data_IF_019636955791
#
_entry.id   IF_019636955791
#
_cell.length_a   1.000
_cell.length_b   1.000
_cell.length_c   1.000
_cell.angle_alpha   90.00
_cell.angle_beta   90.00
_cell.angle_gamma   90.00
#
_symmetry.space_group_name_H-M   'P 1'
#
loop_
_entity.id
_entity.type
_entity.pdbx_description
1 polymer ?
#
# COMPACT_ATOMS: atom_id res chain seq x y z
N UNK A 1 -10.17 -5.44 -37.05
CA UNK A 1 -10.42 -4.64 -35.87
C UNK A 1 -10.78 -4.92 -34.54
N UNK A 2 -10.02 -5.01 -33.49
CA UNK A 2 -10.20 -5.89 -32.43
C UNK A 2 -11.25 -5.24 -31.48
N UNK A 3 -12.03 -6.31 -31.17
CA UNK A 3 -13.12 -5.81 -30.38
C UNK A 3 -12.96 -5.45 -28.93
N UNK A 4 -12.99 -4.37 -28.58
CA UNK A 4 -12.85 -4.10 -27.43
C UNK A 4 -14.23 -3.43 -26.11
N UNK A 5 -14.17 -4.33 -25.13
CA UNK A 5 -15.11 -3.91 -24.32
C UNK A 5 -14.89 -3.27 -23.32
N UNK A 6 -15.23 -2.11 -22.61
CA UNK A 6 -15.02 -1.15 -21.51
C UNK A 6 -16.25 -1.85 -20.78
N UNK A 7 -15.25 -2.15 -19.18
CA UNK A 7 -15.80 -2.77 -18.32
C UNK A 7 -15.92 -1.94 -17.13
N UNK A 8 -16.63 -1.25 -16.46
CA UNK A 8 -16.53 -0.23 -15.33
C UNK A 8 -16.57 -0.98 -13.69
N UNK A 9 -16.16 -1.09 -12.99
CA UNK A 9 -16.06 -1.90 -11.72
C UNK A 9 -16.92 -0.48 -10.42
N UNK A 10 -17.57 -0.93 -9.97
CA UNK A 10 -18.71 -0.04 -9.33
C UNK A 10 -19.00 -0.58 -8.31
N UNK A 11 -19.41 -0.12 -6.63
CA UNK A 11 -19.08 -0.38 -5.97
C UNK A 11 -19.44 0.34 -4.46
N UNK A 12 -20.02 0.12 -3.14
CA UNK A 12 -19.27 0.84 -2.02
C UNK A 12 -18.07 1.61 -2.28
N UNK A 13 -17.69 3.02 -2.29
CA UNK A 13 -16.98 3.74 -1.69
C UNK A 13 -16.97 5.33 -1.33
N UNK A 14 -16.05 5.52 -0.53
CA UNK A 14 -16.08 6.85 0.14
C UNK A 14 -15.38 6.91 1.22
N UNK A 15 -15.56 7.59 2.20
CA UNK A 15 -15.18 7.98 3.61
C UNK A 15 -15.52 6.41 4.53
N UNK A 16 -14.86 6.38 5.49
CA UNK A 16 -14.40 5.31 6.08
C UNK A 16 -16.34 5.22 7.02
N UNK A 17 -16.75 5.93 7.57
CA UNK A 17 -18.08 6.35 7.58
C UNK A 17 -19.05 5.57 6.67
N UNK A 18 -18.70 5.34 5.15
CA UNK A 18 -19.42 4.77 3.95
C UNK A 18 -18.83 3.55 4.38
N UNK A 19 -17.47 3.17 3.71
CA UNK A 19 -17.09 2.19 3.43
C UNK A 19 -16.57 1.10 4.37
N UNK A 20 -16.67 1.82 6.03
CA UNK A 20 -15.92 0.89 6.81
C UNK A 20 -14.30 0.98 6.89
N UNK A 21 -13.44 0.13 7.80
CA UNK A 21 -12.68 -0.35 8.06
C UNK A 21 -11.50 -0.57 5.95
N UNK A 22 -12.47 -1.42 5.39
CA UNK A 22 -12.02 -1.73 4.08
C UNK A 22 -12.69 -1.28 3.33
N UNK A 23 -12.17 -1.58 1.81
CA UNK A 23 -13.17 -1.16 0.66
C UNK A 23 -13.97 -2.50 0.60
N UNK A 24 -14.67 -2.41 -0.74
CA UNK A 24 -15.35 -3.98 -0.99
C UNK A 24 -14.58 -4.70 -1.92
N UNK A 25 -13.47 -4.42 -2.30
CA UNK A 25 -12.61 -5.08 -2.80
C UNK A 25 -11.98 -4.98 -4.82
N UNK A 26 -12.95 -3.85 -5.16
CA UNK A 26 -13.00 -3.48 -6.62
C UNK A 26 -11.36 -3.71 -7.25
N UNK A 27 -10.60 -2.61 -6.37
CA UNK A 27 -9.04 -2.36 -6.74
C UNK A 27 -8.20 -3.85 -6.68
N UNK A 28 -8.70 -4.64 -5.77
CA UNK A 28 -8.31 -6.12 -6.10
C UNK A 28 -8.37 -6.78 -6.53
N UNK A 29 -9.97 -6.52 -6.74
CA UNK A 29 -10.96 -7.62 -8.58
C UNK A 29 -10.00 -7.16 -9.78
N UNK A 30 -10.00 -5.49 -9.95
CA UNK A 30 -9.53 -5.20 -11.10
C UNK A 30 -8.02 -5.07 -11.67
N UNK A 31 -7.06 -5.38 -10.28
CA UNK A 31 -5.67 -5.63 -10.71
C UNK A 31 -5.36 -7.09 -10.51
N UNK A 32 -6.35 -8.12 -9.94
CA UNK A 32 -5.75 -9.79 -10.64
C UNK A 32 -6.60 -9.96 -11.89
N UNK A 33 -7.43 -9.50 -12.05
CA UNK A 33 -8.44 -9.67 -13.60
C UNK A 33 -7.11 -8.88 -14.65
N UNK A 34 -6.36 -7.70 -14.45
CA UNK A 34 -5.68 -7.04 -15.33
C UNK A 34 -4.24 -8.16 -15.16
N UNK A 35 -3.74 -8.53 -14.26
CA UNK A 35 -2.23 -8.68 -14.15
C UNK A 35 -2.36 -10.34 -13.61
N UNK A 36 -3.37 -10.94 -13.63
CA UNK A 36 -3.60 -12.28 -14.03
C UNK A 36 -2.86 -13.19 -12.95
N UNK A 37 -1.18 -13.02 -12.83
CA UNK A 37 -0.32 -14.09 -11.86
C UNK A 37 -0.01 -13.71 -10.92
N UNK A 38 0.47 -14.32 -9.68
CA UNK A 38 -0.61 -14.12 -8.10
C UNK A 38 1.50 -12.82 -8.00
N UNK A 39 2.59 -13.16 -8.89
CA UNK A 39 3.83 -12.50 -8.53
C UNK A 39 3.32 -10.96 -8.94
N UNK A 40 2.48 -10.80 -9.82
CA UNK A 40 2.29 -9.20 -10.20
C UNK A 40 0.77 -8.73 -9.43
N UNK A 41 0.13 -9.65 -8.64
CA UNK A 41 -0.73 -9.13 -7.43
C UNK A 41 -0.39 -8.42 -6.79
N UNK A 42 -0.99 -7.06 -6.37
CA UNK A 42 -0.91 -6.36 -5.35
C UNK A 42 -2.08 -6.41 -4.17
N UNK A 43 -1.79 -6.89 -3.15
CA UNK A 43 -2.91 -7.45 -2.13
C UNK A 43 -3.09 -5.98 -1.44
N UNK A 44 -2.66 -4.88 -1.57
CA UNK A 44 -2.89 -3.34 -0.73
C UNK A 44 -3.27 -2.25 -2.13
N UNK A 45 -4.39 -1.79 -1.85
CA UNK A 45 -4.45 -0.67 -2.61
C UNK A 45 -5.20 1.04 -1.78
N UNK A 46 -4.79 1.34 -1.44
CA UNK A 46 -5.16 2.90 -0.66
C UNK A 46 -6.11 4.22 -1.48
N UNK A 47 -7.07 4.62 -1.15
CA UNK A 47 -8.02 5.37 -1.88
C UNK A 47 -7.62 6.46 -1.31
N UNK A 48 -6.65 6.87 -0.10
CA UNK A 48 -6.19 7.85 0.26
C UNK A 48 -4.83 8.56 -0.17
N UNK A 49 -5.00 9.84 -0.64
CA UNK A 49 -3.89 10.62 -1.85
C UNK A 49 -3.62 12.18 -1.51
N UNK A 50 -2.46 12.24 -1.48
CA UNK A 50 -2.29 13.91 -1.09
C UNK A 50 -3.20 14.77 -2.34
N UNK A 51 -3.35 16.09 -2.41
CA UNK A 51 -3.50 16.60 -3.55
C UNK A 51 -3.01 17.11 -4.78
N UNK A 52 -1.36 16.79 -4.38
CA UNK A 52 -0.36 16.44 -5.39
C UNK A 52 -0.50 15.19 -5.91
N UNK A 53 -0.46 14.27 -5.80
CA UNK A 53 -1.15 12.91 -6.04
C UNK A 53 -2.32 12.86 -7.13
N UNK A 54 -3.50 13.31 -6.69
CA UNK A 54 -4.80 13.53 -7.07
C UNK A 54 -4.55 14.69 -8.76
N UNK A 55 -4.30 15.31 -8.59
CA UNK A 55 -4.01 16.26 -9.34
C UNK A 55 -3.05 16.47 -9.94
N UNK A 56 -1.95 16.09 -9.74
CA UNK A 56 -0.47 16.35 -10.61
C UNK A 56 0.10 14.36 -11.21
N UNK A 57 -0.84 13.75 -10.42
CA UNK A 57 -0.30 12.53 -11.48
C UNK A 57 -1.28 12.26 -12.61
N UNK A 58 -0.77 12.26 -14.14
CA UNK A 58 -1.54 11.77 -15.02
C UNK A 58 -1.93 10.03 -15.13
N UNK A 59 -1.75 9.60 -13.61
CA UNK A 59 -2.85 7.92 -13.08
C UNK A 59 -3.99 8.39 -13.05
N UNK A 60 -3.66 8.96 -12.03
CA UNK A 60 -5.32 9.67 -11.30
C UNK A 60 -6.03 10.74 -11.79
N UNK A 61 -5.11 11.72 -12.58
CA UNK A 61 -5.91 12.87 -13.35
C UNK A 61 -6.47 13.81 -12.87
N UNK A 62 -7.00 13.77 -11.47
CA UNK A 62 -8.29 14.49 -11.18
C UNK A 62 -9.08 13.85 -10.94
N UNK A 63 -9.29 12.77 -11.26
CA UNK A 63 -10.49 11.75 -11.35
C UNK A 63 -10.86 10.68 -9.92
N UNK A 64 -11.77 10.95 -9.85
CA UNK A 64 -12.01 9.74 -9.39
C UNK A 64 -12.83 8.10 -9.54
N UNK A 65 -11.96 7.81 -10.39
CA UNK A 65 -12.09 6.73 -11.42
C UNK A 65 -10.23 6.32 -11.83
N UNK A 66 -9.90 4.73 -12.02
CA UNK A 66 -8.42 4.22 -12.70
C UNK A 66 -8.85 3.88 -13.35
N UNK A 67 -8.11 3.78 -14.45
CA UNK A 67 -7.65 2.93 -15.56
C UNK A 67 -6.92 2.22 -15.36
N UNK A 68 -7.47 0.54 -15.25
CA UNK A 68 -6.21 -0.17 -14.75
C UNK A 68 -5.87 -1.31 -16.00
N UNK A 69 -5.95 -0.89 -17.17
CA UNK A 69 -5.63 -1.40 -18.19
C UNK A 69 -6.41 -2.26 -19.09
N UNK A 70 -5.57 -3.03 -19.92
CA UNK A 70 -6.36 -3.95 -21.10
C UNK A 70 -5.62 -5.16 -20.76
N UNK A 71 -6.99 -6.59 -21.39
CA UNK A 71 -6.72 -7.54 -21.30
C UNK A 71 -7.00 -8.27 -22.46
N UNK A 72 -6.19 -9.02 -23.23
CA UNK A 72 -6.91 -9.63 -24.19
C UNK A 72 -7.81 -11.21 -23.32
N UNK A 73 -8.74 -11.77 -24.13
CA UNK A 73 -9.59 -12.72 -23.40
C UNK A 73 -9.88 -13.82 -24.78
N UNK A 74 -9.73 -14.69 -24.72
CA UNK A 74 -10.42 -15.50 -25.67
C UNK A 74 -11.47 -16.00 -24.73
N UNK A 75 -12.90 -15.67 -25.97
CA UNK A 75 -14.49 -15.97 -25.68
C UNK A 75 -14.96 -17.56 -26.12
N UNK A 76 -13.95 -18.01 -27.00
CA UNK A 76 -14.12 -19.26 -27.72
C UNK A 76 -13.00 -19.81 -28.58
N UNK A 77 -12.96 -20.92 -28.75
CA UNK A 77 -11.77 -21.08 -29.94
C UNK A 77 -12.08 -20.87 -31.17
N UNK A 78 -13.17 -20.27 -31.48
CA UNK A 78 -13.60 -19.97 -33.06
C UNK A 78 -13.92 -18.31 -33.04
N UNK A 79 -13.67 -17.57 -32.70
CA UNK A 79 -13.51 -16.30 -32.33
C UNK A 79 -12.99 -15.60 -31.63
N UNK A 80 -12.27 -14.72 -32.97
CA UNK A 80 -10.72 -13.54 -32.47
C UNK A 80 -11.05 -13.44 -30.76
N UNK A 81 -9.66 -12.49 -30.33
CA UNK A 81 -9.72 -12.05 -28.89
C UNK A 81 -10.55 -11.02 -28.86
N UNK A 82 -11.19 -10.79 -27.72
CA UNK A 82 -11.78 -9.76 -27.35
C UNK A 82 -10.93 -9.06 -26.32
N UNK A 83 -10.84 -7.88 -26.48
CA UNK A 83 -9.78 -7.00 -25.29
C UNK A 83 -11.02 -6.59 -24.20
N UNK A 84 -10.72 -6.81 -23.18
CA UNK A 84 -11.75 -6.03 -22.13
C UNK A 84 -10.27 -4.57 -21.25
N UNK A 85 -10.89 -3.68 -21.39
CA UNK A 85 -10.32 -2.05 -20.97
C UNK A 85 -11.14 -1.99 -19.70
N UNK A 86 -10.52 -2.12 -18.49
CA UNK A 86 -11.23 -2.60 -17.00
C UNK A 86 -11.20 -1.17 -16.72
N UNK A 87 -12.20 -0.30 -16.04
CA UNK A 87 -12.17 0.87 -15.47
C UNK A 87 -12.47 0.42 -14.17
N UNK A 88 -11.90 1.34 -13.01
CA UNK A 88 -12.44 1.32 -11.60
C UNK A 88 -13.01 2.53 -11.49
N UNK A 89 -14.56 2.68 -10.80
CA UNK A 89 -14.98 4.02 -10.39
C UNK A 89 -14.51 4.28 -8.60
N UNK A 90 -14.85 5.12 -8.23
CA UNK A 90 -13.76 4.98 -6.66
C UNK A 90 -13.94 6.76 -6.03
N UNK A 91 -13.40 6.60 -4.96
CA UNK A 91 -13.75 8.08 -4.14
C UNK A 91 -12.52 8.07 -3.63
N UNK A 92 -11.44 9.30 -4.19
CA UNK A 92 -10.27 9.34 -3.47
C UNK A 92 -10.64 10.57 -2.31
N UNK A 93 -9.92 10.06 -0.92
CA UNK A 93 -10.17 11.03 0.14
C UNK A 93 -8.47 11.86 0.48
N UNK A 94 -8.73 13.09 0.75
CA UNK A 94 -7.77 13.42 1.15
C UNK A 94 -6.90 13.32 2.30
N UNK A 95 -5.32 13.03 2.15
CA UNK A 95 -4.62 12.53 3.69
C UNK A 95 -4.94 13.11 4.81
N UNK A 96 -4.85 14.73 4.20
CA UNK A 96 -4.95 15.96 5.75
C UNK A 96 -6.22 15.78 6.21
N UNK A 97 -7.41 15.96 5.61
CA UNK A 97 -8.75 15.88 6.21
C UNK A 97 -9.68 14.79 6.19
N UNK A 98 -9.70 13.52 5.34
CA UNK A 98 -10.10 12.13 4.85
C UNK A 98 -11.82 12.52 4.70
N UNK A 99 -11.90 13.76 3.64
CA UNK A 99 -12.85 14.68 2.69
C UNK A 99 -12.25 13.82 1.16
N UNK A 100 -13.57 13.59 0.78
CA UNK A 100 -13.23 13.64 -0.52
C UNK A 100 -12.32 14.49 -1.68
N UNK A 101 -11.27 14.25 -2.13
CA UNK A 101 -10.94 15.35 -2.79
C UNK A 101 -11.85 16.14 -3.56
N UNK A 102 -11.45 17.64 -4.11
CA UNK A 102 -12.27 18.09 -4.84
C UNK A 102 -11.95 18.01 -6.51
N UNK A 103 -13.40 17.56 -7.26
CA UNK A 103 -12.68 17.06 -8.65
C UNK A 103 -14.02 17.67 -9.77
N UNK A 104 -13.53 17.35 -10.99
CA UNK A 104 -14.35 17.94 -11.89
C UNK A 104 -16.00 17.41 -11.94
N UNK A 105 -16.11 16.22 -11.16
CA UNK A 105 -17.32 15.32 -10.82
C UNK A 105 -17.42 14.74 -9.70
N UNK A 106 -17.17 15.51 -8.72
CA UNK A 106 -17.39 15.57 -7.22
C UNK A 106 -18.46 16.32 -6.92
N UNK A 107 -19.06 17.15 -7.47
CA UNK A 107 -20.48 17.81 -7.25
C UNK A 107 -21.58 17.09 -7.42
N UNK A 108 -21.58 15.75 -8.09
CA UNK A 108 -22.23 14.79 -8.12
C UNK A 108 -22.04 13.71 -6.70
N UNK A 109 -23.42 13.36 -6.22
CA UNK A 109 -23.05 11.92 -5.40
C UNK A 109 -22.86 10.97 -5.90
N UNK A 110 -21.52 10.10 -5.45
CA UNK A 110 -21.19 8.72 -5.79
C UNK A 110 -21.61 7.48 -6.34
N UNK A 111 -23.08 7.62 -5.81
CA UNK A 111 -23.54 6.64 -6.31
C UNK A 111 -24.24 6.91 -7.84
N UNK A 112 -24.19 8.38 -8.02
CA UNK A 112 -24.88 8.62 -9.66
C UNK A 112 -23.11 9.12 -10.55
N UNK A 113 -22.51 9.35 -9.84
CA UNK A 113 -20.70 9.57 -10.37
C UNK A 113 -20.34 7.87 -11.51
N UNK A 114 -20.43 7.61 -10.17
CA UNK A 114 -19.84 5.79 -11.10
C UNK A 114 -20.95 5.09 -12.13
N UNK A 115 -22.07 5.44 -12.05
CA UNK A 115 -22.54 5.05 -13.15
C UNK A 115 -22.49 5.78 -14.68
N UNK A 116 -21.36 6.78 -14.52
CA UNK A 116 -21.21 7.20 -16.13
C UNK A 116 -20.76 6.54 -17.31
N UNK A 117 -21.41 6.75 -18.71
CA UNK A 117 -21.19 5.46 -19.44
C UNK A 117 -20.42 6.22 -20.14
N UNK A 118 -19.68 7.86 -20.32
CA UNK A 118 -18.96 8.31 -21.33
C UNK A 118 -17.94 8.98 -20.20
N UNK A 119 -16.69 8.63 -20.31
CA UNK A 119 -15.55 8.90 -19.46
C UNK A 119 -14.33 9.57 -20.04
N UNK A 120 -13.88 10.93 -19.78
CA UNK A 120 -13.29 11.38 -20.82
C UNK A 120 -11.81 11.99 -19.25
N UNK A 121 -10.37 11.33 -20.17
CA UNK A 121 -9.43 11.75 -19.08
C UNK A 121 -8.60 12.02 -20.33
N UNK A 122 -7.85 13.05 -20.35
CA UNK A 122 -6.98 13.26 -21.63
C UNK A 122 -5.24 13.18 -20.86
N UNK A 123 -4.65 12.12 -21.82
CA UNK A 123 -3.76 11.60 -21.16
C UNK A 123 -2.99 10.61 -20.23
N UNK A 124 -4.66 9.80 -20.07
CA UNK A 124 -4.43 8.81 -18.33
C UNK A 124 -4.12 7.75 -18.47
N UNK A 125 -3.44 7.77 -17.39
CA UNK A 125 -2.24 6.65 -17.44
C UNK A 125 -2.93 5.25 -16.97
N UNK A 126 -2.20 4.11 -17.29
CA UNK A 126 -2.93 2.79 -16.56
C UNK A 126 -2.41 2.69 -14.85
N UNK A 127 -3.35 2.60 -13.62
CA UNK A 127 -2.22 2.71 -12.76
C UNK A 127 -1.91 0.94 -12.27
N UNK A 128 -1.15 0.94 -11.63
CA UNK A 128 -0.41 -0.01 -11.24
C UNK A 128 -0.69 -0.76 -9.83
N UNK A 129 -0.07 0.52 -8.70
CA UNK A 129 -0.22 0.84 -7.16
C UNK A 129 0.35 2.32 -6.79
N UNK A 130 0.11 2.32 -5.34
CA UNK A 130 0.04 4.22 -5.14
C UNK A 130 1.46 4.42 -5.32
N UNK A 131 2.41 3.92 -4.91
CA UNK A 131 3.93 3.95 -4.91
C UNK A 131 4.36 4.42 -6.64
N UNK A 132 3.40 3.94 -7.80
CA UNK A 132 3.57 4.66 -9.23
C UNK A 132 3.60 6.20 -9.08
N UNK A 133 2.50 6.96 -8.28
CA UNK A 133 1.99 8.18 -8.14
C UNK A 133 3.43 9.16 -7.79
N UNK A 134 4.02 10.24 -8.82
CA UNK A 134 4.60 10.64 -8.93
C UNK A 134 6.44 10.09 -9.42
N UNK A 135 6.28 9.10 -9.74
CA UNK A 135 7.19 8.02 -10.33
C UNK A 135 6.81 7.23 -11.51
N UNK A 136 6.17 7.88 -12.24
CA UNK A 136 5.28 7.26 -12.99
C UNK A 136 6.58 6.88 -14.28
N UNK A 137 7.53 7.53 -14.44
CA UNK A 137 8.44 7.29 -15.17
C UNK A 137 9.63 5.66 -14.85
N UNK A 138 9.30 5.38 -14.08
CA UNK A 138 10.12 4.13 -13.43
C UNK A 138 9.16 2.79 -13.67
N UNK A 139 7.54 3.12 -14.20
CA UNK A 139 6.57 1.86 -14.28
C UNK A 139 6.43 1.97 -15.67
N UNK A 140 6.08 0.64 -15.85
CA UNK A 140 4.90 0.55 -17.47
C UNK A 140 4.12 1.59 -17.45
N UNK A 141 3.82 2.00 -18.67
CA UNK A 141 2.89 3.55 -19.23
C UNK A 141 2.47 3.01 -20.22
N UNK A 142 0.61 3.08 -19.82
CA UNK A 142 -0.18 2.82 -20.83
C UNK A 142 -0.81 3.07 -20.81
N UNK A 143 -1.11 4.47 -21.88
CA UNK A 143 -2.16 5.48 -21.76
C UNK A 143 -3.35 4.63 -22.25
N UNK A 144 -4.70 5.62 -21.89
CA UNK A 144 -5.64 5.36 -22.02
C UNK A 144 -6.16 5.94 -23.62
N UNK A 145 -6.78 4.91 -24.33
CA UNK A 145 -6.54 5.48 -25.78
C UNK A 145 -7.45 6.43 -26.39
N UNK A 146 -7.04 7.29 -26.65
CA UNK A 146 -7.53 9.14 -27.34
C UNK A 146 -8.31 9.51 -25.90
N UNK A 147 -8.00 9.37 -25.19
CA UNK A 147 -7.69 10.15 -23.36
C UNK A 147 -9.82 9.93 -23.23
N UNK A 148 -10.05 8.86 -23.71
CA UNK A 148 -11.99 8.24 -23.24
C UNK A 148 -11.80 7.29 -23.18
N UNK A 149 -13.37 7.05 -22.81
CA UNK A 149 -13.91 5.45 -22.81
C UNK A 149 -15.80 5.32 -23.35
N UNK A 150 -15.78 4.55 -23.91
CA UNK A 150 -17.52 4.24 -23.46
C UNK A 150 -17.63 3.14 -22.83
N UNK A 151 -18.62 2.94 -21.14
CA UNK A 151 -18.48 2.19 -20.76
C UNK A 151 -19.83 1.19 -21.19
N UNK A 152 -19.22 -0.27 -21.53
CA UNK A 152 -20.33 -1.08 -21.88
C UNK A 152 -20.51 -2.25 -20.85
N UNK A 153 -20.57 -2.18 -20.30
CA UNK A 153 -21.18 -3.45 -19.20
C UNK A 153 -20.22 -2.46 -17.72
N UNK A 154 -21.55 -3.06 -16.47
CA UNK A 154 -21.01 -2.50 -15.10
C UNK A 154 -20.51 -3.68 -14.34
N UNK A 155 -20.13 -3.94 -13.45
CA UNK A 155 -18.89 -4.99 -12.27
C UNK A 155 -20.00 -4.49 -10.86
N UNK A 156 -20.87 -4.89 -10.45
CA UNK A 156 -21.09 -4.24 -8.77
C UNK A 156 -20.76 -5.21 -8.20
N UNK A 157 -19.70 -5.14 -7.09
CA UNK A 157 -18.58 -5.35 -6.27
C UNK A 157 -19.46 -5.27 -4.90
N UNK A 158 -20.06 -6.73 -4.50
CA UNK A 158 -20.85 -6.74 -3.25
C UNK A 158 -20.11 -7.25 -2.17
N UNK A 159 -18.80 -6.90 -0.95
CA UNK A 159 -18.45 -7.79 0.11
C UNK A 159 -19.40 -8.40 0.58
N UNK A 160 -18.74 -9.98 0.32
CA UNK A 160 -19.70 -11.17 1.33
C UNK A 160 -18.67 -11.22 2.58
N UNK A 161 -17.57 -10.57 3.21
CA UNK A 161 -17.08 -10.57 4.77
C UNK A 161 -17.74 -9.58 5.39
N UNK A 162 -17.43 -9.97 6.77
CA UNK A 162 -17.59 -8.73 7.77
C UNK A 162 -16.25 -7.46 7.85
N UNK A 163 -17.10 -6.39 7.60
CA UNK A 163 -16.17 -5.20 7.52
C UNK A 163 -16.61 -4.10 9.23
N UNK A 164 -15.67 -4.02 9.65
CA UNK A 164 -15.54 -3.16 11.06
C UNK A 164 -16.18 -1.65 10.21
N UNK A 165 -17.55 -0.87 11.29
CA UNK A 165 -17.66 0.25 10.28
C UNK A 165 -18.93 0.32 9.38
N UNK A 166 -18.88 -1.14 8.54
CA UNK A 166 -19.63 -1.49 7.40
C UNK A 166 -21.16 -2.69 7.91
N UNK A 167 -21.82 -2.13 8.13
CA UNK A 167 -23.25 -3.54 8.41
C UNK A 167 -23.41 -3.69 6.81
N UNK A 168 -24.07 -5.10 6.98
CA UNK A 168 -24.63 -5.48 5.55
C UNK A 168 -26.32 -4.69 5.23
N UNK A 169 -26.33 -4.26 6.55
CA UNK A 169 -27.67 -3.20 5.93
C UNK A 169 -27.18 -1.91 5.40
N UNK A 170 -26.55 -1.17 5.80
CA UNK A 170 -26.02 0.35 5.03
C UNK A 170 -24.83 -0.11 3.81
N UNK A 171 -24.73 -1.56 3.59
CA UNK A 171 -24.02 -1.92 2.01
C UNK A 171 -25.08 -1.87 0.80
N UNK A 172 -26.34 -2.87 1.58
CA UNK A 172 -27.35 -2.76 0.86
C UNK A 172 -28.47 -1.45 0.45
N UNK A 173 -28.24 -0.46 1.81
CA UNK A 173 -29.09 1.06 1.52
C UNK A 173 -27.94 1.55 -0.09
N UNK A 174 -26.75 1.62 0.39
CA UNK A 174 -26.06 2.50 -0.65
C UNK A 174 -25.81 1.15 -1.98
N UNK A 175 -25.78 0.00 -1.91
CA UNK A 175 -25.77 -0.80 -3.02
C UNK A 175 -27.34 -0.59 -4.05
N UNK A 176 -28.77 -0.36 -3.39
CA UNK A 176 -29.56 -0.07 -4.11
C UNK A 176 -29.73 1.60 -4.86
N UNK A 177 -29.31 2.51 -4.26
CA UNK A 177 -29.14 3.61 -5.12
C UNK A 177 -28.06 3.41 -6.16
N UNK A 178 -26.85 2.96 -5.83
CA UNK A 178 -26.07 2.28 -7.34
C UNK A 178 -26.63 1.40 -8.03
N UNK A 179 -27.44 0.33 -7.90
CA UNK A 179 -27.32 -0.43 -9.01
C UNK A 179 -28.99 -0.26 -9.65
N UNK A 180 -29.50 0.84 -8.82
CA UNK A 180 -30.59 1.59 -9.79
C UNK A 180 -29.78 2.57 -10.61
N UNK A 181 -28.92 2.92 -10.54
CA UNK A 181 -28.41 4.06 -11.26
C UNK A 181 -27.93 3.27 -12.62
N UNK A 182 -27.01 2.15 -12.30
CA UNK A 182 -26.35 1.32 -12.82
C UNK A 182 -27.40 0.62 -14.36
N UNK A 183 -28.88 -0.22 -13.78
CA UNK A 183 -29.71 -0.35 -14.53
C UNK A 183 -30.53 0.95 -15.10
N UNK A 184 -30.36 2.13 -15.07
CA UNK A 184 -31.00 2.79 -16.01
C UNK A 184 -30.02 3.39 -17.27
N UNK A 185 -29.12 3.09 -17.06
CA UNK A 185 -28.18 3.60 -18.33
C UNK A 185 -28.57 2.29 -19.04
N UNK A 186 -29.27 0.72 -18.67
CA UNK A 186 -29.33 -0.03 -19.86
C UNK A 186 -28.10 -0.86 -20.15
N UNK A 187 -26.77 -0.53 -19.72
CA UNK A 187 -26.02 -1.56 -19.98
C UNK A 187 -25.74 -2.75 -18.99
N UNK A 188 -25.47 -4.09 -19.09
CA UNK A 188 -25.46 -5.54 -18.79
C UNK A 188 -24.80 -5.19 -17.08
N UNK A 189 -25.75 -5.40 -15.99
CA UNK A 189 -24.98 -5.32 -14.84
C UNK A 189 -24.23 -6.80 -14.42
N UNK A 190 -23.40 -7.48 -13.78
CA UNK A 190 -23.39 -8.46 -13.21
C UNK A 190 -22.53 -8.23 -11.98
N UNK A 191 -22.83 -9.10 -10.73
CA UNK A 191 -22.62 -8.71 -9.15
C UNK A 191 -21.25 -9.67 -9.10
N UNK A 192 -20.58 -9.20 -8.81
CA UNK A 192 -19.37 -9.90 -7.76
C UNK A 192 -19.43 -9.98 -6.49
N UNK A 193 -19.85 -11.13 -5.94
CA UNK A 193 -19.65 -11.39 -4.36
C UNK A 193 -18.45 -11.72 -4.18
N UNK A 194 -17.69 -10.71 -3.96
CA UNK A 194 -16.42 -10.50 -3.46
C UNK A 194 -15.76 -11.14 -2.36
N UNK A 195 -14.78 -11.38 -2.03
CA UNK A 195 -14.15 -12.37 -0.64
C UNK A 195 -14.76 -13.41 -0.52
N UNK A 196 -15.26 -13.74 -1.32
CA UNK A 196 -16.13 -15.57 -1.08
C UNK A 196 -15.31 -16.16 0.34
N UNK A 197 -13.71 -15.71 -0.25
CA UNK A 197 -13.06 -17.28 0.92
C UNK A 197 -13.25 -16.99 2.25
N UNK A 198 -14.09 -15.48 2.20
CA UNK A 198 -14.63 -15.44 3.87
C UNK A 198 -16.57 -14.98 3.71
N UNK A 199 -16.79 -15.45 3.46
CA UNK A 199 -18.07 -15.09 2.73
C UNK A 199 -19.30 -15.87 4.19
N UNK A 200 -19.87 -14.76 4.55
CA UNK A 200 -20.88 -14.96 5.62
C UNK A 200 -22.55 -15.52 5.35
N UNK A 201 -23.22 -16.25 5.90
CA UNK A 201 -24.29 -16.42 5.73
C UNK A 201 -25.31 -14.82 5.80
N UNK A 202 -25.14 -14.05 6.38
CA UNK A 202 -25.65 -13.02 6.57
C UNK A 202 -25.54 -12.32 5.49
N UNK A 203 -24.32 -11.94 4.43
CA UNK A 203 -24.02 -11.40 3.37
C UNK A 203 -24.79 -12.23 2.27
N UNK A 204 -25.03 -13.53 2.58
CA UNK A 204 -25.83 -13.87 1.22
C UNK A 204 -27.08 -13.72 1.30
N UNK A 205 -27.64 -14.07 2.45
CA UNK A 205 -29.33 -13.43 2.65
C UNK A 205 -29.10 -11.90 2.35
N UNK A 206 -28.40 -11.14 2.89
CA UNK A 206 -28.66 -9.96 2.47
C UNK A 206 -28.66 -9.37 1.24
N UNK A 207 -27.36 -10.35 -0.01
CA UNK A 207 -27.86 -9.89 -1.39
C UNK A 207 -29.26 -10.78 -1.94
N UNK A 208 -29.47 -11.56 -1.60
CA UNK A 208 -30.52 -12.04 -1.98
C UNK A 208 -32.05 -11.34 -1.56
N UNK A 209 -32.08 -10.81 -0.45
CA UNK A 209 -32.91 -9.63 -0.03
C UNK A 209 -33.03 -8.65 -1.14
N UNK A 210 -31.97 -8.00 -1.24
CA UNK A 210 -31.25 -6.84 -2.46
C UNK A 210 -32.06 -7.15 -3.87
N UNK A 211 -31.76 -8.39 -4.17
CA UNK A 211 -32.01 -8.28 -5.55
C UNK A 211 -33.25 -8.77 -5.54
N UNK A 212 -34.19 -9.36 -4.78
CA UNK A 212 -35.47 -9.39 -4.35
C UNK A 212 -36.48 -8.23 -4.52
N UNK A 213 -35.69 -7.08 -4.27
CA UNK A 213 -36.62 -5.93 -4.23
C UNK A 213 -36.99 -5.65 -5.84
N UNK A 214 -38.82 -4.86 -5.89
CA UNK A 214 -39.01 -5.28 -7.30
C UNK A 214 -38.49 -4.85 -8.67
N UNK A 215 -37.86 -3.67 -8.03
CA UNK A 215 -36.92 -3.14 -9.17
C UNK A 215 -35.64 -3.59 -9.67
N UNK A 216 -35.24 -4.77 -9.05
CA UNK A 216 -34.01 -5.50 -9.74
C UNK A 216 -34.89 -6.81 -10.17
N UNK A 217 -35.67 -7.30 -9.68
CA UNK A 217 -36.29 -8.53 -9.93
C UNK A 217 -36.42 -8.84 -11.77
N UNK A 218 -36.84 -7.62 -12.14
CA UNK A 218 -36.98 -7.93 -14.19
C UNK A 218 -35.31 -8.06 -14.58
N UNK A 219 -34.41 -8.30 -13.91
CA UNK A 219 -33.46 -7.26 -14.79
C UNK A 219 -32.16 -8.35 -14.74
N UNK A 220 -32.95 -10.03 -14.68
CA UNK A 220 -31.63 -10.96 -14.67
C UNK A 220 -30.10 -10.66 -14.58
N UNK A 221 -30.05 -10.26 -13.01
CA UNK A 221 -28.62 -10.31 -12.57
C UNK A 221 -28.08 -11.53 -12.45
N UNK A 222 -26.64 -11.62 -12.96
CA UNK A 222 -26.15 -12.82 -12.87
C UNK A 222 -25.05 -12.14 -11.77
N UNK A 223 -24.97 -13.78 -11.00
CA UNK A 223 -23.79 -13.42 -9.28
C UNK A 223 -22.93 -13.76 -9.69
N UNK A 224 -21.91 -13.68 -9.59
CA UNK A 224 -20.68 -14.53 -9.61
C UNK A 224 -19.73 -14.56 -8.07
N UNK A 225 -19.87 -15.93 -7.44
CA UNK A 225 -18.84 -15.68 -6.50
C UNK A 225 -17.19 -15.72 -6.66
N UNK A 226 -15.96 -14.67 -5.96
CA UNK A 226 -15.18 -14.41 -6.44
C UNK A 226 -14.29 -14.07 -5.25
N UNK A 227 -13.31 -14.57 -5.54
CA UNK A 227 -12.17 -14.04 -4.32
C UNK A 227 -10.86 -13.55 -5.23
N UNK A 228 -10.75 -12.26 -4.94
CA UNK A 228 -9.41 -12.30 -6.06
C UNK A 228 -7.61 -12.47 -5.31
N UNK A 229 -7.70 -12.40 -4.14
CA UNK A 229 -6.67 -13.22 -3.26
C UNK A 229 -6.61 -14.69 -3.77
N UNK A 230 -7.71 -15.26 -3.53
CA UNK A 230 -7.16 -16.84 -3.90
C UNK A 230 -7.64 -17.07 -5.58
N UNK A 231 -7.51 -16.18 -6.02
CA UNK A 231 -7.51 -15.92 -7.69
C UNK A 231 -9.22 -17.15 -8.29
N UNK A 232 -10.28 -16.92 -7.53
CA UNK A 232 -11.20 -17.63 -7.65
C UNK A 232 -12.42 -16.88 -8.78
N UNK A 233 -12.57 -17.34 -9.79
CA UNK A 233 -13.93 -17.04 -10.73
C UNK A 233 -13.55 -15.08 -10.90
N UNK A 234 -12.22 -15.04 -10.96
CA UNK A 234 -12.41 -13.36 -10.91
C UNK A 234 -12.27 -13.30 -13.08
N UNK A 235 -11.85 -14.26 -13.97
CA UNK A 235 -11.92 -14.39 -15.59
C UNK A 235 -13.27 -14.02 -15.70
N UNK A 236 -14.22 -15.08 -15.00
CA UNK A 236 -15.65 -15.59 -15.45
C UNK A 236 -16.30 -14.54 -15.24
N UNK A 237 -16.32 -13.51 -13.57
CA UNK A 237 -17.04 -12.47 -13.51
C UNK A 237 -16.64 -11.04 -15.09
N UNK A 238 -15.38 -11.04 -15.07
CA UNK A 238 -15.24 -10.02 -16.33
C UNK A 238 -15.46 -10.91 -18.04
N UNK A 239 -15.60 -11.91 -18.09
CA UNK A 239 -16.06 -12.54 -19.08
C UNK A 239 -17.14 -12.39 -19.52
N UNK A 240 -18.02 -12.86 -18.17
CA UNK A 240 -19.48 -12.46 -18.38
C UNK A 240 -19.86 -11.32 -18.46
N UNK A 241 -19.37 -10.39 -17.61
CA UNK A 241 -19.99 -9.19 -18.24
C UNK A 241 -19.89 -8.47 -20.09
N UNK A 242 -18.43 -8.82 -20.05
CA UNK A 242 -18.27 -8.79 -21.52
C UNK A 242 -18.98 -9.58 -22.83
N UNK A 243 -19.01 -10.60 -22.18
CA UNK A 243 -20.11 -11.01 -23.06
C UNK A 243 -21.94 -10.82 -22.97
N UNK A 244 -22.16 -10.47 -21.83
CA UNK A 244 -23.24 -10.08 -22.21
C UNK A 244 -23.13 -8.34 -22.72
N UNK A 245 -22.35 -7.92 -22.70
CA UNK A 245 -22.22 -6.47 -23.60
C UNK A 245 -22.02 -6.45 -24.94
N UNK A 246 -21.34 -7.99 -25.56
CA UNK A 246 -21.45 -8.33 -26.74
C UNK A 246 -22.83 -8.71 -27.71
N UNK A 247 -23.80 -8.94 -26.37
CA UNK A 247 -24.61 -9.84 -26.63
C UNK A 247 -24.56 -11.26 -27.49
N UNK A 248 -23.16 -11.50 -27.02
CA UNK A 248 -22.83 -13.18 -27.18
C UNK A 248 -23.84 -14.09 -27.29
N UNK A 249 -23.90 -15.12 -27.69
CA UNK A 249 -24.70 -16.85 -26.95
C UNK A 249 -24.26 -17.15 -25.95
N UNK A 250 -22.82 -16.97 -26.42
CA UNK A 250 -21.97 -17.90 -24.87
C UNK A 250 -22.05 -17.40 -23.74
N UNK A 251 -22.44 -19.19 -22.80
CA UNK A 251 -22.54 -19.49 -21.83
C UNK A 251 -21.82 -19.88 -21.48
N UNK A 252 -20.81 -19.42 -20.46
CA UNK A 252 -19.88 -19.81 -19.65
C UNK A 252 -20.40 -20.22 -18.05
N UNK A 253 -19.86 -21.81 -18.16
CA UNK A 253 -20.32 -22.02 -17.10
C UNK A 253 -19.79 -21.88 -15.50
N UNK A 254 -20.26 -21.11 -15.33
CA UNK A 254 -19.80 -20.45 -14.07
C UNK A 254 -19.66 -21.51 -12.68
N UNK A 255 -18.80 -21.83 -12.10
CA UNK A 255 -18.84 -22.91 -11.22
C UNK A 255 -18.91 -22.50 -9.85
N UNK A 256 -19.75 -23.47 -8.84
CA UNK A 256 -19.89 -22.77 -7.71
C UNK A 256 -18.39 -22.41 -7.12
N UNK A 257 -18.30 -21.68 -5.97
CA UNK A 257 -17.17 -20.92 -5.77
C UNK A 257 -16.32 -22.29 -4.70
N UNK A 258 -17.01 -23.27 -4.03
CA UNK A 258 -16.44 -24.32 -3.52
C UNK A 258 -16.00 -25.04 -4.50
N UNK A 259 -16.28 -25.81 -5.83
CA UNK A 259 -15.37 -26.17 -6.83
C UNK A 259 -14.42 -25.54 -7.54
N UNK A 260 -15.31 -24.67 -7.78
CA UNK A 260 -13.87 -23.31 -8.71
C UNK A 260 -12.74 -23.34 -7.84
N UNK A 261 -12.89 -23.22 -6.66
CA UNK A 261 -12.23 -22.86 -5.26
C UNK A 261 -10.39 -24.41 -5.71
N UNK A 262 -11.21 -25.48 -5.39
CA UNK A 262 -10.59 -26.51 -5.65
C UNK A 262 -9.90 -26.65 -6.67
N UNK A 263 -10.37 -26.48 -7.72
CA UNK A 263 -9.53 -26.48 -9.21
C UNK A 263 -8.33 -25.42 -9.28
N UNK A 264 -8.34 -24.19 -8.51
CA UNK A 264 -7.17 -23.74 -8.19
C UNK A 264 -6.17 -23.98 -7.64
N UNK A 265 -6.85 -24.30 -6.62
CA UNK A 265 -6.04 -24.92 -5.15
C UNK A 265 -5.12 -25.91 -5.95
N UNK A 266 -5.98 -27.08 -6.96
CA UNK A 266 -5.48 -27.83 -7.41
C UNK A 266 -4.49 -27.38 -8.37
N UNK A 267 -4.21 -26.69 -9.32
CA UNK A 267 -3.44 -26.08 -10.61
C UNK A 267 -2.77 -25.24 -9.89
N UNK A 268 -2.60 -24.65 -8.80
CA UNK A 268 -1.52 -24.44 -7.93
C UNK A 268 -0.82 -25.13 -7.40
N UNK A 269 -1.16 -26.57 -7.28
CA UNK A 269 -0.72 -27.70 -6.91
C UNK A 269 0.05 -28.78 -8.18
N UNK A 270 -0.54 -28.40 -8.92
CA UNK A 270 0.02 -29.18 -10.26
C UNK A 270 1.72 -29.23 -10.70
N UNK A 271 2.30 -27.86 -10.56
CA UNK A 271 3.44 -27.53 -10.88
C UNK A 271 4.40 -28.68 -9.95
N UNK A 272 3.88 -29.26 -8.47
CA UNK A 272 4.49 -30.26 -7.93
C UNK A 272 4.14 -31.55 -8.32
N UNK A 273 3.00 -31.72 -8.86
CA UNK A 273 2.79 -32.89 -9.27
C UNK A 273 2.46 -33.20 -11.03
N UNK A 274 2.67 -32.28 -11.66
CA UNK A 274 3.78 -32.71 -13.23
C UNK A 274 4.88 -33.28 -12.88
N UNK A 275 6.00 -32.69 -12.16
CA UNK A 275 7.48 -32.92 -11.90
C UNK A 275 7.70 -34.39 -11.42
N UNK A 276 6.34 -34.83 -10.40
CA UNK A 276 6.08 -36.42 -9.83
C UNK A 276 6.28 -37.15 -10.56
N UNK A 277 5.53 -36.95 -11.59
CA UNK A 277 5.13 -37.95 -12.71
C UNK A 277 6.73 -37.92 -13.26
N UNK A 278 7.51 -37.16 -13.70
CA UNK A 278 8.42 -36.95 -14.55
C UNK A 278 10.05 -37.98 -13.48
N UNK A 279 9.52 -38.65 -12.54
CA UNK A 279 10.47 -39.15 -11.70
C UNK A 279 10.30 -40.16 -11.90
N UNK A 280 9.75 -40.72 -12.96
CA UNK A 280 9.45 -42.00 -13.61
C UNK A 280 10.90 -41.92 -14.98
N UNK A 281 11.44 -42.40 -14.56
CA UNK A 281 12.71 -42.55 -15.24
C UNK A 281 12.43 -42.92 -16.99
N UNK A 282 12.07 -42.14 -17.79
CA UNK A 282 12.00 -42.17 -18.93
C UNK A 282 13.19 -42.65 -20.06
N UNK A 283 12.81 -43.04 -21.04
CA UNK A 283 13.92 -43.85 -21.99
C UNK A 283 14.96 -42.15 -22.40
N UNK A 284 15.87 -42.84 -22.63
CA UNK A 284 17.13 -41.46 -23.40
C UNK A 284 16.74 -40.72 -24.56
N UNK A 285 16.08 -41.05 -25.13
CA UNK A 285 15.71 -40.72 -26.37
C UNK A 285 15.14 -39.92 -26.03
N UNK A 286 14.43 -38.96 -25.41
CA UNK A 286 13.12 -37.75 -25.04
C UNK A 286 14.07 -36.46 -24.44
N UNK A 287 15.25 -36.58 -24.11
CA UNK A 287 16.22 -35.11 -23.73
C UNK A 287 16.25 -33.97 -24.83
N UNK A 288 16.35 -35.35 -25.85
CA UNK A 288 16.91 -33.47 -27.09
C UNK A 288 15.32 -32.60 -27.67
N UNK A 289 14.57 -32.87 -27.46
CA UNK A 289 13.37 -32.01 -27.39
C UNK A 289 12.66 -31.23 -26.65
N UNK A 290 13.22 -31.03 -25.43
CA UNK A 290 13.16 -29.57 -24.34
C UNK A 290 13.66 -28.55 -24.71
N UNK A 291 14.62 -28.03 -25.79
CA UNK A 291 15.50 -27.19 -25.38
C UNK A 291 14.83 -25.75 -26.29
N UNK A 292 13.91 -25.81 -26.57
CA UNK A 292 13.08 -24.24 -27.33
C UNK A 292 11.46 -23.94 -26.41
N UNK A 293 11.82 -22.96 -25.71
CA UNK A 293 11.01 -22.04 -25.05
C UNK A 293 10.69 -22.66 -23.04
N UNK A 294 11.73 -21.90 -22.45
CA UNK A 294 11.33 -21.74 -20.47
C UNK A 294 12.27 -20.36 -20.90
N UNK A 295 11.58 -19.44 -20.03
CA UNK A 295 11.99 -18.35 -19.44
C UNK A 295 12.84 -19.24 -18.18
N UNK A 296 13.87 -18.68 -17.90
CA UNK A 296 14.64 -18.81 -16.67
C UNK A 296 14.00 -18.96 -15.78
N UNK A 297 13.33 -19.38 -15.11
CA UNK A 297 12.34 -19.45 -13.90
C UNK A 297 13.31 -19.88 -12.91
N UNK A 298 13.45 -18.71 -12.29
CA UNK A 298 14.46 -18.23 -10.65
C UNK A 298 13.66 -18.48 -9.62
N UNK A 299 12.74 -19.25 -9.56
CA UNK A 299 11.75 -19.41 -8.23
C UNK A 299 12.48 -20.97 -7.63
N UNK A 300 12.88 -20.97 -6.76
CA UNK A 300 12.78 -22.20 -5.64
C UNK A 300 11.88 -23.47 -5.81
N UNK A 301 12.55 -24.29 -6.82
CA UNK A 301 11.72 -25.44 -7.17
C UNK A 301 11.15 -26.07 -5.71
N UNK A 302 9.27 -25.77 -5.84
CA UNK A 302 8.58 -26.29 -5.11
C UNK A 302 8.70 -27.55 -4.38
N UNK A 303 9.37 -28.66 -5.14
CA UNK A 303 9.84 -30.00 -4.76
C UNK A 303 10.82 -29.63 -3.36
N UNK A 304 11.37 -28.53 -3.25
CA UNK A 304 12.74 -28.25 -2.18
C UNK A 304 11.77 -27.91 -1.02
N UNK A 305 10.65 -27.24 -1.47
CA UNK A 305 9.50 -27.05 -0.07
C UNK A 305 8.71 -27.96 0.06
N UNK A 306 8.71 -29.29 0.21
CA UNK A 306 8.18 -29.89 0.28
C UNK A 306 9.37 -31.29 0.80
N UNK A 307 10.09 -30.73 1.07
CA UNK A 307 11.10 -31.68 1.91
C UNK A 307 11.20 -31.60 3.47
N UNK A 308 11.46 -31.86 4.53
CA UNK A 308 11.58 -31.98 5.78
C UNK A 308 12.93 -30.86 5.97
N UNK A 309 13.73 -31.43 5.42
CA UNK A 309 14.97 -29.84 5.49
C UNK A 309 14.22 -28.54 5.25
N UNK A 310 13.29 -28.22 4.47
CA UNK A 310 12.68 -26.73 3.64
C UNK A 310 11.85 -26.61 5.03
N UNK A 311 11.50 -27.35 5.64
CA UNK A 311 10.57 -26.95 6.77
C UNK A 311 11.47 -26.37 8.02
N UNK A 312 12.37 -27.41 8.09
CA UNK A 312 13.41 -26.98 9.10
C UNK A 312 13.96 -25.58 8.55
N UNK A 313 15.00 -25.46 7.76
CA UNK A 313 15.41 -24.24 7.00
C UNK A 313 14.12 -22.88 7.61
N UNK A 314 12.86 -23.13 6.98
CA UNK A 314 12.01 -22.65 7.54
C UNK A 314 11.96 -21.94 9.08
N UNK A 315 12.20 -23.13 9.38
CA UNK A 315 11.78 -23.19 11.19
C UNK A 315 12.95 -22.26 11.64
N UNK A 316 14.07 -22.26 11.19
CA UNK A 316 14.91 -21.91 11.14
C UNK A 316 15.56 -20.33 10.83
N UNK A 317 14.71 -20.09 9.80
CA UNK A 317 14.80 -18.88 9.69
C UNK A 317 13.66 -17.99 10.02
N UNK A 318 12.46 -18.18 10.36
CA UNK A 318 11.47 -17.80 11.27
C UNK A 318 12.04 -17.38 12.65
N UNK A 319 13.13 -18.28 13.38
CA UNK A 319 13.17 -17.94 14.68
C UNK A 319 14.67 -16.68 14.71
N UNK A 320 15.47 -16.93 13.19
CA UNK A 320 15.96 -15.91 13.54
C UNK A 320 15.80 -14.70 13.55
N UNK A 321 15.00 -14.33 12.08
CA UNK A 321 13.96 -13.13 11.63
C UNK A 321 12.88 -12.43 13.01
N UNK A 322 12.07 -13.64 14.18
CA UNK A 322 11.74 -12.88 14.99
C UNK A 322 12.81 -12.76 16.20
N UNK A 323 13.75 -13.14 16.46
CA UNK A 323 15.01 -12.63 17.19
C UNK A 323 15.31 -11.39 17.04
N UNK A 324 15.74 -10.92 15.91
CA UNK A 324 16.14 -10.00 14.92
C UNK A 324 15.08 -8.75 15.36
N UNK A 325 13.70 -9.36 15.01
CA UNK A 325 13.04 -8.12 15.02
C UNK A 325 12.68 -8.07 16.59
N UNK A 326 12.57 -8.96 17.54
CA UNK A 326 13.01 -8.98 19.09
C UNK A 326 14.09 -7.48 19.85
N UNK A 327 15.12 -7.86 19.04
CA UNK A 327 16.42 -6.75 18.97
C UNK A 327 16.24 -6.26 18.76
N UNK A 328 15.67 -5.67 17.73
CA UNK A 328 15.47 -4.43 17.03
C UNK A 328 14.45 -3.27 18.19
N UNK A 329 13.24 -4.45 18.38
CA UNK A 329 12.54 -3.39 19.55
C UNK A 329 13.20 -3.00 20.77
N UNK A 330 14.05 -4.18 21.23
CA UNK A 330 14.90 -3.60 22.75
C UNK A 330 15.49 -2.65 22.29
N UNK A 331 16.40 -2.51 21.18
CA UNK A 331 17.15 -1.36 21.11
C UNK A 331 15.91 0.30 20.85
N UNK A 332 14.93 -0.09 19.96
CA UNK A 332 13.97 0.62 19.84
C UNK A 332 13.69 1.69 21.29
N UNK A 333 12.68 0.41 21.99
CA UNK A 333 12.91 0.77 23.58
C UNK A 333 13.92 1.29 24.51
N UNK A 334 15.12 0.18 23.96
CA UNK A 334 16.53 1.26 25.00
C UNK A 334 17.01 2.89 24.39
N UNK A 335 16.36 2.87 23.30
CA UNK A 335 16.75 4.46 22.93
C UNK A 335 15.74 5.54 23.55
N UNK A 336 14.44 5.29 23.74
CA UNK A 336 13.23 5.82 24.29
C UNK A 336 13.89 6.09 25.75
N UNK A 337 14.52 4.69 26.37
CA UNK A 337 14.81 4.90 27.97
C UNK A 337 15.50 5.81 28.06
N UNK A 338 16.47 5.93 27.23
CA UNK A 338 17.92 6.48 26.99
C UNK A 338 17.28 8.20 26.87
N UNK A 339 16.51 8.73 26.13
CA UNK A 339 15.50 9.75 26.12
C UNK A 339 14.72 10.05 27.36
N UNK A 340 14.60 9.34 27.94
CA UNK A 340 13.54 9.85 29.15
C UNK A 340 14.28 10.11 30.27
N UNK A 341 15.61 9.63 30.36
CA UNK A 341 16.31 9.57 31.58
C UNK A 341 17.31 10.73 31.47
N UNK A 342 16.93 11.79 32.10
CA UNK A 342 17.76 13.12 32.64
C UNK A 342 19.08 13.11 32.99
N UNK A 343 20.07 12.03 33.53
CA UNK A 343 21.33 11.42 34.11
C UNK A 343 21.93 11.42 32.23
N UNK A 344 21.25 11.36 31.52
CA UNK A 344 21.91 10.98 30.08
C UNK A 344 21.87 11.75 29.60
N UNK A 345 23.56 12.60 29.26
CA UNK A 345 24.03 14.07 28.92
C UNK A 345 24.99 14.01 27.73
N UNK A 346 24.98 14.70 27.19
CA UNK A 346 26.63 14.49 25.98
C UNK A 346 27.82 14.37 26.83
N UNK A 347 28.27 13.52 26.15
CA UNK A 347 29.71 12.90 26.24
C UNK A 347 29.74 12.37 27.64
N UNK A 348 29.00 12.00 28.15
CA UNK A 348 28.86 11.29 28.97
C UNK A 348 28.73 9.86 28.94
N UNK A 349 29.87 8.60 29.37
CA UNK A 349 29.95 7.34 29.41
C UNK A 349 28.60 6.43 30.07
N UNK A 350 28.46 5.38 29.03
CA UNK A 350 27.39 4.94 29.45
C UNK A 350 27.81 4.04 30.81
N UNK A 351 28.75 3.64 31.60
CA UNK A 351 29.23 3.54 32.79
C UNK A 351 28.91 4.14 34.07
N UNK A 352 28.43 5.65 33.73
CA UNK A 352 28.34 6.48 34.20
C UNK A 352 26.28 6.61 34.77
N UNK A 353 26.14 6.06 33.41
CA UNK A 353 24.65 6.16 33.54
C UNK A 353 23.86 4.75 33.72
N UNK A 354 24.61 3.58 33.46
CA UNK A 354 24.17 2.78 33.95
C UNK A 354 23.03 2.51 35.18
N UNK A 355 23.56 3.01 36.04
CA UNK A 355 23.03 2.77 37.34
C UNK A 355 21.14 2.92 37.23
N UNK A 356 21.51 4.20 37.04
CA UNK A 356 20.12 4.42 36.09
C UNK A 356 19.04 3.54 35.41
N UNK A 357 19.59 2.85 34.78
CA UNK A 357 19.24 2.26 33.64
C UNK A 357 18.97 1.09 34.28
N UNK A 358 19.43 0.63 35.10
CA UNK A 358 18.97 -1.05 35.83
C UNK A 358 17.80 -1.13 35.88
N UNK A 359 17.45 -2.49 36.06
CA UNK A 359 15.83 -2.49 36.19
C UNK A 359 14.87 -2.29 35.03
N UNK A 360 15.44 -2.04 33.98
CA UNK A 360 14.06 -1.50 32.97
C UNK A 360 14.35 -2.74 31.77
N UNK A 361 14.23 -3.48 31.68
CA UNK A 361 13.88 -4.79 30.58
C UNK A 361 14.30 -4.34 28.91
N UNK A 362 14.03 -3.44 28.64
CA UNK A 362 15.06 -2.90 27.39
C UNK A 362 16.53 -2.57 27.43
N UNK A 363 17.15 -2.20 28.64
CA UNK A 363 18.78 -2.10 29.02
C UNK A 363 18.96 -3.92 29.17
N UNK A 364 18.50 -4.27 30.45
CA UNK A 364 18.60 -5.82 30.55
C UNK A 364 18.64 -7.26 29.92
N UNK A 365 17.81 -6.90 29.13
CA UNK A 365 17.58 -7.54 27.76
C UNK A 365 18.80 -7.85 26.81
N UNK A 366 19.16 -6.77 26.81
CA UNK A 366 20.49 -6.53 25.66
C UNK A 366 21.43 -6.91 26.24
N UNK A 367 22.66 -7.79 25.04
CA UNK A 367 24.20 -7.69 25.43
C UNK A 367 24.60 -6.80 25.86
N UNK A 368 25.98 -6.98 27.06
CA UNK A 368 26.74 -5.65 27.11
C UNK A 368 26.98 -4.36 25.90
N UNK A 369 27.59 -5.63 25.12
CA UNK A 369 28.31 -5.05 23.56
C UNK A 369 27.16 -4.20 23.01
N UNK A 370 26.14 -4.72 22.58
CA UNK A 370 25.09 -4.33 22.02
C UNK A 370 24.02 -2.90 22.62
N UNK A 371 24.13 -2.95 24.14
CA UNK A 371 23.93 -2.28 24.81
C UNK A 371 25.15 -0.60 24.86
N UNK A 372 26.27 -0.73 24.70
CA UNK A 372 27.39 -0.06 24.08
C UNK A 372 26.98 0.89 22.99
N UNK A 373 26.82 0.04 21.95
CA UNK A 373 26.73 0.45 20.80
C UNK A 373 25.56 1.23 20.42
N UNK A 374 23.93 0.71 21.00
CA UNK A 374 23.11 1.54 20.59
C UNK A 374 23.20 2.90 22.04
N UNK A 375 23.89 3.14 22.86
CA UNK A 375 24.46 3.72 23.26
C UNK A 375 25.50 5.37 22.99
N UNK A 376 26.37 4.68 22.14
CA UNK A 376 27.29 5.14 21.06
C UNK A 376 26.60 6.03 20.03
N UNK A 377 25.69 5.09 19.49
CA UNK A 377 24.62 5.44 18.11
C UNK A 377 24.23 7.01 19.24
N UNK A 378 23.32 6.68 20.53
CA UNK A 378 22.86 8.02 20.77
C UNK A 378 23.31 9.14 21.39
N UNK A 379 24.65 8.27 21.79
CA UNK A 379 25.20 9.68 22.27
C UNK A 379 26.12 10.58 21.38
N UNK A 380 26.27 9.85 19.83
CA UNK A 380 26.57 10.68 18.94
C UNK A 380 25.27 11.39 18.13
N UNK A 381 24.07 11.46 18.40
CA UNK A 381 22.85 12.02 17.67
C UNK A 381 22.38 13.47 18.93
N UNK A 382 22.63 13.07 20.42
CA UNK A 382 23.05 13.93 21.29
C UNK A 382 23.64 14.75 21.17
N UNK A 383 25.31 14.19 20.99
CA UNK A 383 26.10 15.73 20.80
C UNK A 383 25.77 16.71 19.93
N UNK A 384 25.35 15.95 18.43
CA UNK A 384 24.92 17.05 17.31
C UNK A 384 24.08 17.89 17.44
N UNK A 385 22.73 17.57 18.30
CA UNK A 385 21.32 18.22 18.82
C UNK A 385 22.13 19.14 19.81
N UNK A 386 22.98 18.93 20.71
CA UNK A 386 23.19 19.55 21.88
C UNK A 386 24.19 20.70 21.11
N UNK A 387 24.97 20.30 19.98
CA UNK A 387 25.97 21.76 19.44
C UNK A 387 25.00 22.42 18.46
N UNK A 388 23.72 21.96 17.87
CA UNK A 388 22.77 22.86 17.49
C UNK A 388 22.00 23.95 18.26
N UNK A 389 21.55 23.06 18.87
CA UNK A 389 20.78 24.09 20.74
C UNK A 389 21.97 25.21 21.19
N UNK A 390 23.54 24.54 21.55
CA UNK A 390 24.31 25.74 21.97
C UNK A 390 24.60 26.89 21.11
N UNK A 391 24.60 26.79 19.08
CA UNK A 391 24.97 27.49 18.37
C UNK A 391 23.52 28.70 18.51
N UNK A 392 22.25 28.22 18.54
CA UNK A 392 21.01 29.09 18.84
C UNK A 392 21.29 29.72 20.07
N UNK A 393 21.50 28.98 21.48
CA UNK A 393 21.46 29.66 22.37
C UNK A 393 22.45 30.98 22.17
N UNK A 394 23.71 30.50 21.66
CA UNK A 394 24.52 31.91 20.77
C UNK A 394 23.92 32.89 20.25
N UNK A 395 23.12 32.52 19.16
CA UNK A 395 22.78 33.63 18.16
C UNK A 395 21.55 34.28 18.90
N UNK A 396 20.69 33.30 19.77
CA UNK A 396 19.38 34.16 21.04
C UNK A 396 20.15 35.47 21.21
N UNK A 397 21.66 35.59 22.15
CA UNK A 397 22.14 36.12 22.77
C UNK A 397 23.65 36.50 22.11
N UNK A 398 23.65 37.12 20.77
CA UNK A 398 23.85 38.07 19.85
C UNK A 398 24.85 39.19 20.10
N UNK A 399 23.49 39.69 21.36
CA UNK A 399 24.11 41.12 21.75
C UNK A 399 25.31 41.17 22.46
N UNK A 400 25.46 40.15 22.82
CA UNK A 400 26.72 39.88 23.81
C UNK A 400 27.78 40.57 23.58
N UNK A 401 28.03 39.34 22.04
CA UNK A 401 29.21 39.08 21.34
C UNK A 401 29.11 40.59 20.72
N UNK A 402 28.13 41.38 20.24
CA UNK A 402 28.18 42.70 19.93
C UNK A 402 28.35 43.88 20.27
N UNK A 403 28.70 43.72 21.92
CA UNK A 403 29.30 44.59 22.73
C UNK A 403 30.52 44.19 22.58
N UNK A 404 31.28 43.00 22.79
CA UNK A 404 32.52 42.59 22.54
C UNK A 404 33.28 43.01 21.58
N UNK A 405 32.75 43.05 20.20
CA UNK A 405 33.13 44.02 19.00
C UNK A 405 33.38 45.17 19.27
N UNK A 406 31.95 45.82 19.52
CA UNK A 406 31.95 47.33 19.65
C UNK A 406 32.94 47.61 20.45
N UNK A 407 33.29 46.81 21.73
CA UNK A 407 34.37 47.16 22.62
C UNK A 407 35.54 47.61 22.41
N UNK A 408 35.92 46.11 21.38
CA UNK A 408 37.46 45.90 20.74
C UNK A 408 37.87 46.63 19.44
N UNK A 409 36.82 47.77 19.40
CA UNK A 409 36.51 48.59 17.76
C UNK A 409 38.32 49.60 17.75
N UNK A 410 38.98 49.43 18.92
CA UNK A 410 40.15 50.04 18.70
C UNK A 410 41.34 49.62 18.01
N UNK A 411 41.54 48.15 18.07
CA UNK A 411 42.42 47.07 17.64
C UNK A 411 42.20 46.56 16.07
N UNK A 412 41.27 47.35 15.15
CA UNK A 412 40.66 46.42 14.12
C UNK A 412 42.04 46.35 12.96
N UNK A 413 43.35 46.08 13.09
CA UNK A 413 44.69 45.90 12.34
C UNK A 413 44.49 44.68 11.94
N UNK A 414 43.77 43.30 12.28
CA UNK A 414 44.21 42.11 12.25
C UNK A 414 42.52 41.54 11.33
N UNK A 415 42.56 40.53 10.75
CA UNK A 415 41.16 39.53 10.26
C UNK A 415 40.57 38.61 11.22
N UNK A 416 41.55 38.42 12.78
CA UNK A 416 41.03 37.54 13.62
C UNK A 416 41.19 38.55 15.25
N UNK A 417 39.35 38.65 15.55
CA UNK A 417 38.89 39.20 16.93
C UNK A 417 39.15 38.47 18.00
N UNK A 418 40.02 38.82 18.99
CA UNK A 418 41.04 37.97 19.64
C UNK A 418 39.50 38.42 20.97
N UNK A 419 38.89 37.57 21.32
CA UNK A 419 38.29 37.77 22.51
C UNK A 419 38.90 37.48 23.86
N UNK A 420 39.17 38.75 25.38
CA UNK A 420 39.59 39.03 26.18
C UNK A 420 39.37 37.63 27.05
N UNK A 421 40.26 37.49 28.12
CA UNK A 421 40.04 36.19 28.80
C UNK A 421 38.69 37.50 30.15
N UNK A 422 38.65 38.51 30.23
CA UNK A 422 37.72 39.10 31.01
C UNK A 422 35.95 39.02 30.13
N UNK A 423 36.22 39.18 28.95
CA UNK A 423 34.85 39.02 28.40
C UNK A 423 34.65 37.84 27.93
N UNK A 424 35.58 37.05 28.17
CA UNK A 424 35.18 35.86 27.90
C UNK A 424 34.20 34.46 29.40
N UNK A 425 35.25 35.73 30.14
CA UNK A 425 34.44 34.91 31.75
C UNK A 425 33.16 35.63 31.78
N UNK A 426 32.83 37.22 31.45
CA UNK A 426 31.49 37.51 31.58
C UNK A 426 30.38 36.71 30.32
N UNK A 427 30.97 36.24 29.59
CA UNK A 427 30.00 35.90 28.87
C UNK A 427 29.75 34.26 29.64
N UNK A 428 30.87 33.26 29.72
CA UNK A 428 30.47 31.98 30.60
C UNK A 428 29.42 32.09 31.55
N UNK A 429 29.85 33.24 32.67
CA UNK A 429 29.13 33.41 33.45
C UNK A 429 27.14 34.10 33.14
N UNK A 430 26.88 34.28 32.06
CA UNK A 430 25.68 34.86 31.43
C UNK A 430 24.83 33.84 31.33
N UNK A 431 25.56 32.81 30.58
CA UNK A 431 25.47 31.45 29.94
C UNK A 431 25.09 30.43 30.98
N UNK A 432 25.70 30.47 31.92
CA UNK A 432 25.93 29.39 33.05
C UNK A 432 24.35 29.18 33.63
N UNK A 433 23.46 29.53 33.18
CA UNK A 433 21.86 29.08 33.88
C UNK A 433 21.22 28.59 32.68
N UNK A 434 21.73 28.80 31.10
CA UNK A 434 20.73 28.25 30.20
C UNK A 434 21.55 27.35 30.55
N UNK A 435 20.33 25.65 30.16
CA UNK A 435 20.33 24.43 29.91
C UNK A 435 21.59 24.10 28.69
N UNK A 436 21.34 24.79 27.63
CA UNK A 436 22.13 24.09 26.55
C UNK A 436 23.49 24.98 26.92
N UNK A 437 24.05 25.92 27.27
CA UNK A 437 25.45 25.54 27.81
C UNK A 437 25.46 24.47 28.64
N UNK A 438 24.61 24.25 29.97
CA UNK A 438 25.12 23.31 30.78
C UNK A 438 25.34 21.91 30.39
N UNK A 439 24.70 21.45 29.89
CA UNK A 439 24.94 20.30 29.14
C UNK A 439 25.91 20.02 28.46
N UNK A 440 26.72 20.81 27.64
CA UNK A 440 28.07 20.68 27.30
C UNK A 440 28.76 20.92 27.96
N UNK A 441 28.84 20.99 29.54
CA UNK A 441 30.23 20.79 30.82
C UNK A 441 30.93 20.12 30.71
N UNK A 442 30.61 18.85 30.30
CA UNK A 442 31.56 17.83 29.85
C UNK A 442 32.75 18.15 28.94
N UNK A 443 32.02 18.89 27.64
CA UNK A 443 32.74 19.13 26.40
C UNK A 443 33.06 20.66 26.34
N UNK A 444 34.09 21.09 27.14
CA UNK A 444 34.23 22.29 27.13
C UNK A 444 34.93 23.03 25.66
N UNK A 445 35.88 21.69 25.32
CA UNK A 445 36.56 22.19 24.00
C UNK A 445 35.62 22.77 22.88
N UNK A 446 34.26 21.86 22.85
CA UNK A 446 33.45 22.15 22.80
C UNK A 446 32.40 23.47 22.61
N UNK A 447 32.69 24.21 23.54
CA UNK A 447 32.05 25.69 23.98
C UNK A 447 33.39 26.54 24.10
N UNK A 448 33.95 26.22 23.40
CA UNK A 448 35.19 27.48 23.42
C UNK A 448 35.85 27.36 21.78
N UNK A 449 35.49 26.21 20.73
CA UNK A 449 35.39 26.65 19.29
C UNK A 449 34.12 26.99 18.89
#
# INVERSE_FOLDING_TARGET
MQRTVTVSVIGVSGKETVKGSKGVGKSLLCNRFVRGDFDDFFPEHCSVLSQTDFGGSPVINNDHWLYWGERQVSLDDSSGPVTIRVIEQTEFLDDETYEPIAGPSTSEPYAKRCCQIRLESRDKLMYIQKEQLGLEAEFDQHVLPDGKCIVDAFIFVFDSSRTEGRTFESQCATSTAILTNAIKTKKPVVIAFSQADNAVEEARRALHSLLSKKEFKSTHVTVVEVSALMNVNVDEVFVTAACLASRTKLRLKILPFSEALKIVTERNREPLGQLGKQLDPLPADQEKRMTQSASVDNRIPAEILLRNEARQAFEAYQRVVETEQRKERLEEEFEFLLSDTPQVTPGKPLQDVSIFLQGFSAYESLPPSQAAMVYDRFQHDLLKRAEIEFRECLLENVELFADVVRSSRCEFKNENLLISEREMLRIKEFLQDDFRYRQLSRLFELREK
#
